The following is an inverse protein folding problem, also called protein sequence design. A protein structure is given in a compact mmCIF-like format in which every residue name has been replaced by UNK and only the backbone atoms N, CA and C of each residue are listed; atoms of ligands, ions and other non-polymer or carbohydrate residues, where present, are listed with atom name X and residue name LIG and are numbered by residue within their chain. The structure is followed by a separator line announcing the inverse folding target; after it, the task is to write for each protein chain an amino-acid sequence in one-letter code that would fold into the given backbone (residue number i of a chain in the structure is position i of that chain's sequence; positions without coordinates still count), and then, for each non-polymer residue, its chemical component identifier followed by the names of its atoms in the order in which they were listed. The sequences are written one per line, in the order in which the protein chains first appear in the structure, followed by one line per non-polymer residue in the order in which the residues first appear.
data_IF_651607077617
#
_entry.id   IF_651607077617
#
_cell.length_a   1.000
_cell.length_b   1.000
_cell.length_c   1.000
_cell.angle_alpha   90.00
_cell.angle_beta   90.00
_cell.angle_gamma   90.00
#
_symmetry.space_group_name_H-M   'P 1'
#
loop_
_entity.id
_entity.type
_entity.pdbx_description
1 polymer ?
#
# COMPACT_ATOMS: atom_id res chain seq x y z
N UNK A 1 31.74 -16.42 -4.27
CA UNK A 1 31.74 -14.84 -3.40
C UNK A 1 30.81 -14.07 -4.49
N UNK A 2 32.11 -13.47 -5.73
CA UNK A 2 31.52 -12.75 -6.73
C UNK A 2 29.84 -13.16 -7.32
N UNK A 3 29.82 -14.38 -7.47
CA UNK A 3 28.69 -15.16 -8.19
C UNK A 3 27.56 -15.24 -7.22
N UNK A 4 27.88 -15.24 -5.71
CA UNK A 4 26.66 -15.19 -4.88
C UNK A 4 25.93 -13.23 -4.95
N UNK A 5 27.36 -12.56 -4.89
CA UNK A 5 26.64 -11.16 -4.77
C UNK A 5 26.09 -10.65 -6.30
N UNK A 6 26.50 -11.57 -7.28
CA UNK A 6 25.92 -11.35 -8.70
C UNK A 6 24.65 -11.64 -8.42
N UNK A 7 24.16 -13.01 -7.73
CA UNK A 7 22.97 -13.64 -7.69
C UNK A 7 22.14 -13.02 -6.44
N UNK A 8 22.75 -12.44 -5.67
CA UNK A 8 21.93 -11.66 -4.84
C UNK A 8 21.20 -10.10 -5.08
N UNK A 9 22.40 -9.41 -5.76
CA UNK A 9 21.65 -8.35 -6.67
C UNK A 9 21.21 -8.15 -7.59
N UNK A 10 21.00 -9.65 -8.41
CA UNK A 10 19.91 -9.81 -9.16
C UNK A 10 18.44 -10.10 -8.88
N UNK A 11 18.75 -11.00 -7.64
CA UNK A 11 17.73 -11.19 -6.60
C UNK A 11 16.66 -10.18 -6.22
N UNK A 12 18.05 -9.37 -5.53
CA UNK A 12 17.37 -7.95 -4.77
C UNK A 12 16.60 -6.81 -6.51
N UNK A 13 17.14 -7.13 -7.61
CA UNK A 13 16.22 -6.00 -8.37
C UNK A 13 14.95 -6.63 -8.68
N UNK A 14 14.95 -7.97 -9.19
CA UNK A 14 13.51 -8.48 -9.11
C UNK A 14 12.69 -8.37 -7.98
N UNK A 15 13.34 -8.77 -7.13
CA UNK A 15 12.15 -8.10 -6.03
C UNK A 15 11.87 -6.96 -5.66
N UNK A 16 12.74 -6.02 -5.65
CA UNK A 16 12.88 -4.48 -6.03
C UNK A 16 11.13 -4.20 -7.38
N UNK A 17 11.39 -4.53 -8.29
CA UNK A 17 10.65 -4.35 -9.71
C UNK A 17 9.07 -5.03 -9.18
N UNK A 18 9.29 -6.38 -8.44
CA UNK A 18 8.18 -6.90 -7.93
C UNK A 18 7.47 -5.53 -6.95
N UNK A 19 7.99 -5.33 -5.67
CA UNK A 19 7.80 -4.14 -4.68
C UNK A 19 6.80 -2.87 -5.43
N UNK A 20 7.98 -2.56 -6.59
CA UNK A 20 7.05 -0.67 -7.07
C UNK A 20 6.02 -1.31 -7.98
N UNK A 21 5.90 -2.80 -8.94
CA UNK A 21 4.77 -3.25 -9.29
C UNK A 21 3.81 -2.92 -8.36
N UNK A 22 3.89 -3.75 -7.16
CA UNK A 22 2.84 -4.14 -6.00
C UNK A 22 2.23 -2.34 -5.95
N UNK A 23 3.58 -1.47 -5.47
CA UNK A 23 3.21 -0.08 -5.11
C UNK A 23 2.43 0.29 -5.78
N UNK A 24 2.82 0.39 -7.23
CA UNK A 24 2.04 1.17 -8.33
C UNK A 24 0.96 0.40 -8.38
N UNK A 25 0.17 -0.68 -8.25
CA UNK A 25 -0.59 -1.30 -7.87
C UNK A 25 -2.26 -0.71 -7.20
N UNK A 26 -0.98 -0.56 -5.70
CA UNK A 26 -1.76 0.31 -4.79
C UNK A 26 -2.13 1.34 -4.40
N UNK A 27 -1.32 2.50 -5.60
CA UNK A 27 -1.80 3.89 -6.00
C UNK A 27 -2.99 3.28 -6.95
N UNK A 28 -2.98 2.64 -8.00
CA UNK A 28 -4.36 2.76 -8.98
C UNK A 28 -5.36 2.30 -7.95
N UNK A 29 -5.19 1.47 -6.85
CA UNK A 29 -6.37 0.73 -6.22
C UNK A 29 -6.88 1.80 -5.18
N UNK A 30 -5.85 2.93 -4.64
CA UNK A 30 -6.79 4.05 -3.83
C UNK A 30 -7.38 5.05 -4.69
N UNK A 31 -6.58 5.15 -6.17
CA UNK A 31 -7.04 5.97 -7.17
C UNK A 31 -8.72 5.69 -8.19
N UNK A 32 -8.56 4.32 -8.06
CA UNK A 32 -9.61 3.91 -8.25
C UNK A 32 -10.78 3.87 -6.82
N UNK A 33 -10.89 3.89 -5.75
CA UNK A 33 -11.78 3.83 -4.84
C UNK A 33 -11.92 5.72 -4.07
N UNK A 34 -11.25 5.82 -4.54
CA UNK A 34 -11.14 7.80 -4.16
C UNK A 34 -11.68 8.12 -5.54
N UNK A 35 -13.23 9.15 -5.04
CA UNK A 35 -13.70 10.37 -5.93
C UNK A 35 -13.38 11.00 -6.74
N UNK A 36 -12.69 10.97 -7.83
CA UNK A 36 -11.58 12.37 -7.89
C UNK A 36 -10.17 11.87 -8.49
N UNK A 37 -9.85 12.41 -9.36
CA UNK A 37 -8.23 11.92 -9.81
C UNK A 37 -7.05 12.49 -8.72
N UNK A 38 -6.91 10.74 -8.07
CA UNK A 38 -5.98 11.46 -7.03
C UNK A 38 -4.69 12.24 -7.80
N UNK A 39 -4.46 11.63 -8.75
CA UNK A 39 -3.34 12.76 -9.20
C UNK A 39 -3.14 14.45 -8.91
N UNK A 40 -4.75 14.65 -9.86
CA UNK A 40 -5.13 15.82 -10.02
C UNK A 40 -5.08 16.69 -8.39
N UNK A 41 -5.79 15.97 -7.27
CA UNK A 41 -5.95 16.41 -6.03
C UNK A 41 -4.63 16.78 -4.87
N UNK A 42 -3.63 15.61 -5.34
CA UNK A 42 -2.49 16.02 -4.89
C UNK A 42 -1.09 16.56 -5.23
N UNK A 43 -1.64 16.65 -6.67
CA UNK A 43 -0.44 17.71 -7.91
C UNK A 43 -0.57 19.12 -8.01
N UNK A 44 -1.83 19.00 -7.79
CA UNK A 44 -2.67 20.29 -8.63
C UNK A 44 -3.35 21.40 -7.35
N UNK A 45 -4.03 20.09 -6.80
CA UNK A 45 -4.77 20.99 -5.30
C UNK A 45 -4.03 20.91 -4.29
N UNK A 46 -3.01 20.46 -4.24
CA UNK A 46 -2.32 20.01 -2.95
C UNK A 46 -2.77 19.86 -1.58
N UNK A 47 -3.75 18.99 -2.55
CA UNK A 47 -4.55 18.01 -0.59
C UNK A 47 -3.99 17.69 0.32
N UNK A 48 -3.66 17.42 1.15
CA UNK A 48 -2.94 17.00 2.53
C UNK A 48 -3.63 15.78 3.34
N UNK A 49 -4.69 15.67 2.58
CA UNK A 49 -5.32 14.58 3.20
C UNK A 49 -5.62 13.22 2.20
N UNK A 50 -5.77 13.13 1.31
CA UNK A 50 -5.16 12.67 -0.20
C UNK A 50 -3.94 12.47 0.03
N UNK A 51 -3.19 13.34 0.23
CA UNK A 51 -1.69 12.67 0.24
C UNK A 51 -1.28 12.00 1.60
N UNK A 52 -1.82 12.33 2.51
CA UNK A 52 -1.61 11.53 3.56
C UNK A 52 -2.06 10.28 3.65
N UNK A 53 -3.45 9.69 2.94
CA UNK A 53 -3.94 8.73 3.02
C UNK A 53 -2.97 7.88 1.86
N UNK A 54 -2.62 8.69 0.93
CA UNK A 54 -1.61 7.76 -0.05
C UNK A 54 -0.41 7.00 0.80
N UNK A 55 -0.06 8.43 1.41
CA UNK A 55 1.58 7.89 2.03
C UNK A 55 1.39 6.87 3.07
N UNK A 56 0.34 6.93 3.69
CA UNK A 56 -0.12 5.64 4.78
C UNK A 56 0.08 4.06 4.20
N UNK A 57 -0.73 4.18 3.20
CA UNK A 57 -1.17 3.05 2.35
C UNK A 57 0.29 2.61 1.24
N UNK A 58 1.42 3.34 1.16
CA UNK A 58 2.34 3.01 0.40
C UNK A 58 3.44 3.02 1.75
N UNK A 59 3.44 3.42 2.39
CA UNK A 59 4.08 2.37 3.46
C UNK A 59 3.39 1.19 4.11
N UNK A 60 2.26 1.35 4.54
CA UNK A 60 1.80 -0.44 4.28
C UNK A 60 1.95 -1.46 3.39
N UNK A 61 1.82 -0.80 2.01
CA UNK A 61 2.73 -1.80 0.95
C UNK A 61 4.16 -1.70 0.73
N UNK A 62 4.83 -1.32 1.06
CA UNK A 62 6.19 -1.03 1.72
C UNK A 62 6.22 -2.22 2.71
N UNK A 63 6.01 -2.28 3.69
CA UNK A 63 5.96 -3.09 5.01
C UNK A 63 5.71 -4.52 4.84
N UNK A 64 4.52 -4.68 4.03
CA UNK A 64 3.75 -5.72 3.54
C UNK A 64 5.31 -6.86 2.64
N UNK A 65 5.52 -5.74 1.43
CA UNK A 65 6.65 -6.48 0.72
C UNK A 65 7.74 -6.57 1.62
N UNK A 66 8.59 -5.72 2.58
CA UNK A 66 9.83 -5.89 3.12
C UNK A 66 9.40 -7.03 4.48
N UNK A 67 8.49 -7.55 4.70
CA UNK A 67 8.10 -8.65 5.36
C UNK A 67 7.97 -9.85 4.22
N UNK A 68 7.28 -10.01 3.70
CA UNK A 68 7.49 -11.25 3.13
C UNK A 68 8.60 -11.20 2.61
N UNK A 69 9.87 -10.51 1.90
CA UNK A 69 10.99 -10.97 1.53
C UNK A 69 11.92 -11.17 2.76
N UNK A 70 11.74 -10.41 3.62
CA UNK A 70 12.42 -10.76 5.16
C UNK A 70 12.45 -12.36 5.38
N UNK A 71 10.52 -12.76 5.56
CA UNK A 71 10.61 -14.12 6.18
C UNK A 71 10.93 -15.44 5.07
N UNK A 72 11.02 -14.89 3.31
CA UNK A 72 10.58 -15.76 2.14
C UNK A 72 12.55 -15.93 1.89
N UNK A 73 13.82 -15.92 2.91
CA UNK A 73 14.66 -16.07 2.34
C UNK A 73 15.47 -17.50 1.79
N UNK A 74 14.95 -18.42 2.12
CA UNK A 74 14.94 -19.76 2.04
C UNK A 74 14.97 -20.32 0.65
N UNK A 75 13.85 -19.95 0.03
CA UNK A 75 13.87 -20.19 -1.41
C UNK A 75 13.22 -18.98 -2.75
N UNK A 76 14.57 -18.51 -3.73
CA UNK A 76 14.26 -17.13 -4.54
C UNK A 76 12.27 -17.64 -5.25
N UNK A 77 11.94 -18.87 -5.55
CA UNK A 77 11.14 -18.81 -6.36
C UNK A 77 9.54 -18.57 -5.32
N UNK A 78 9.86 -19.19 -4.48
CA UNK A 78 8.70 -18.76 -3.22
C UNK A 78 8.37 -17.67 -2.65
N UNK A 79 9.84 -17.35 -2.50
CA UNK A 79 9.75 -15.62 -2.35
C UNK A 79 9.57 -14.82 -3.20
N UNK A 80 9.32 -14.84 -4.16
CA UNK A 80 8.61 -14.19 -5.13
C UNK A 80 7.30 -14.33 -5.05
N UNK A 81 6.74 -15.66 -5.31
CA UNK A 81 5.43 -15.95 -5.51
C UNK A 81 4.71 -15.19 -4.00
N UNK A 82 5.69 -15.79 -2.65
CA UNK A 82 5.01 -15.32 -1.33
C UNK A 82 4.98 -13.36 -1.36
N UNK A 83 5.65 -12.96 -1.75
CA UNK A 83 5.49 -11.54 -1.82
C UNK A 83 4.51 -11.00 -2.97
N UNK A 84 4.54 -11.22 -3.81
CA UNK A 84 3.32 -11.23 -4.93
C UNK A 84 2.12 -11.72 -4.03
N UNK A 85 1.56 -12.84 -3.92
CA UNK A 85 0.32 -13.23 -3.19
C UNK A 85 0.00 -12.03 -2.47
N UNK A 86 0.94 -12.14 -1.06
CA UNK A 86 0.98 -11.35 0.35
C UNK A 86 0.59 -9.96 0.02
N UNK A 87 1.46 -9.56 -0.90
CA UNK A 87 1.40 -8.27 -1.67
C UNK A 87 0.08 -7.87 -2.04
N UNK A 88 -0.83 -8.66 -3.11
CA UNK A 88 -1.97 -8.65 -3.22
C UNK A 88 -3.00 -8.68 -2.01
N UNK A 89 -3.15 -9.78 -1.43
CA UNK A 89 -3.58 -9.78 0.00
C UNK A 89 -4.47 -8.83 0.50
N UNK A 90 -2.87 -7.88 0.69
CA UNK A 90 -2.54 -7.08 1.60
C UNK A 90 -3.28 -5.94 1.10
N UNK A 91 -3.25 -5.18 -0.59
CA UNK A 91 -3.70 -4.25 -1.00
C UNK A 91 -5.72 -4.61 -0.69
N UNK A 92 -5.79 -6.13 -1.50
CA UNK A 92 -7.68 -6.47 -0.88
C UNK A 92 -8.05 -5.99 0.09
N UNK A 93 -6.90 -6.31 1.57
CA UNK A 93 -7.52 -5.69 2.78
C UNK A 93 -8.00 -4.46 3.01
N UNK A 94 -6.81 -3.53 2.85
CA UNK A 94 -6.61 -2.09 2.58
C UNK A 94 -7.83 -1.63 1.75
N UNK A 95 -8.21 -2.06 0.40
CA UNK A 95 -9.34 -1.94 0.09
C UNK A 95 -10.59 -2.30 0.56
N UNK A 96 -10.65 -3.49 1.27
CA UNK A 96 -12.22 -3.45 2.49
C UNK A 96 -11.85 -2.35 3.81
N UNK A 97 -10.93 -2.45 3.86
CA UNK A 97 -10.94 -1.51 4.93
C UNK A 97 -11.17 0.04 4.35
N UNK A 98 -10.77 0.27 3.61
CA UNK A 98 -11.33 1.74 2.69
C UNK A 98 -13.28 1.66 3.25
N UNK A 99 -13.85 0.23 2.18
CA UNK A 99 -14.60 0.30 2.29
C UNK A 99 -15.69 0.31 3.59
N UNK A 100 -15.36 -0.55 4.74
CA UNK A 100 -15.90 -0.04 5.82
C UNK A 100 -15.75 0.89 6.63
N UNK A 101 -14.65 1.79 6.23
CA UNK A 101 -14.84 2.87 6.80
C UNK A 101 -15.45 3.60 6.14
N UNK A 102 -15.76 4.13 4.84
CA UNK A 102 -16.96 4.38 3.87
C UNK A 102 -18.42 4.42 4.01
N UNK A 103 -18.75 3.23 4.59
CA UNK A 103 -20.06 2.57 5.42
C UNK A 103 -19.98 2.89 6.82
N UNK A 104 -19.19 3.13 7.72
CA UNK A 104 -19.46 3.41 9.26
C UNK A 104 -19.25 4.56 9.14
N UNK A 105 -19.09 5.55 8.11
CA UNK A 105 -18.46 7.45 8.36
C UNK A 105 -19.59 7.86 7.31
N UNK A 106 -20.15 8.84 8.46
CA UNK A 106 -21.71 9.60 7.70
C UNK A 106 -21.10 10.39 6.79
N UNK A 107 -21.26 10.52 5.54
CA UNK A 107 -20.68 11.63 4.27
C UNK A 107 -19.81 9.96 3.31
N UNK A 108 -19.82 10.44 2.01
CA UNK A 108 -19.24 9.63 0.88
C UNK A 108 -17.94 10.37 1.14
N UNK A 109 -16.65 9.20 2.00
CA UNK A 109 -15.40 9.29 2.73
C UNK A 109 -14.55 10.05 1.62
N UNK A 110 -15.27 9.98 0.35
CA UNK A 110 -14.29 9.91 -1.27
C UNK A 110 -14.56 11.16 -1.53
N UNK A 111 -15.62 12.29 -0.72
CA UNK A 111 -15.84 13.89 -1.07
C UNK A 111 -15.45 14.15 0.23
N UNK A 112 -15.31 13.87 1.26
CA UNK A 112 -14.47 14.02 2.36
C UNK A 112 -12.95 14.09 2.40
N UNK A 113 -12.51 13.31 1.92
CA UNK A 113 -10.56 13.26 1.30
C UNK A 113 -10.59 14.16 0.18
N UNK A 114 -11.77 14.68 -0.62
CA UNK A 114 -11.45 15.56 -1.73
C UNK A 114 -11.83 17.62 -1.60
N UNK A 115 -11.75 17.33 0.08
CA UNK A 115 -12.36 18.63 0.98
C UNK A 115 -10.92 19.49 0.43
N UNK A 116 -10.93 20.47 0.27
CA UNK A 116 -9.29 21.53 0.44
C UNK A 116 -9.27 21.55 2.34
N UNK A 117 -10.24 21.32 2.44
CA UNK A 117 -10.14 21.64 4.06
C UNK A 117 -9.12 20.40 4.92
N UNK A 118 -8.14 20.24 5.92
CA UNK A 118 -7.80 19.40 6.38
C UNK A 118 -8.77 18.73 7.26
N UNK A 119 -9.31 17.53 6.83
CA UNK A 119 -10.13 16.93 7.84
C UNK A 119 -9.61 16.09 8.48
N UNK A 120 -9.96 15.55 10.08
CA UNK A 120 -9.39 14.81 10.96
C UNK A 120 -9.95 13.15 10.34
N UNK A 121 -10.80 12.99 9.86
CA UNK A 121 -11.47 11.72 9.08
C UNK A 121 -10.15 11.28 8.04
N UNK A 122 -9.36 11.99 7.94
CA UNK A 122 -8.26 11.54 6.57
C UNK A 122 -7.33 11.01 7.09
N UNK A 123 -7.02 11.45 8.56
CA UNK A 123 -5.51 10.95 9.31
C UNK A 123 -6.29 9.52 10.38
N UNK A 124 -7.44 9.46 9.99
CA UNK A 124 -8.09 8.13 11.04
C UNK A 124 -7.91 6.96 9.60
N UNK A 125 -8.71 7.48 9.01
CA UNK A 125 -8.25 6.52 7.52
C UNK A 125 -7.28 6.23 7.20
N UNK A 126 -6.15 7.21 7.10
CA UNK A 126 -4.62 6.71 6.97
C UNK A 126 -4.43 5.64 8.51
N UNK A 127 -4.30 6.47 9.23
CA UNK A 127 -4.09 5.02 10.40
C UNK A 127 -4.92 3.84 10.43
N UNK A 128 -6.01 3.51 9.84
CA UNK A 128 -6.40 2.47 9.60
C UNK A 128 -5.87 1.79 8.62
N UNK A 129 -5.80 2.14 7.40
CA UNK A 129 -5.39 1.73 6.22
C UNK A 129 -3.52 0.59 6.46
N UNK A 130 -3.05 2.09 7.40
CA UNK A 130 -1.73 1.51 8.01
C UNK A 130 -1.92 0.16 9.14
N UNK A 131 -2.92 0.05 9.82
CA UNK A 131 -3.18 -0.56 10.96
C UNK A 131 -3.35 -2.53 10.39
N UNK A 132 -4.37 -2.18 8.98
CA UNK A 132 -4.85 -3.41 7.61
C UNK A 132 -2.95 -4.16 7.44
N UNK A 133 -2.06 -2.93 6.67
CA UNK A 133 -1.32 -3.47 6.64
C UNK A 133 -0.22 -3.96 8.02
N UNK A 134 -0.26 -3.35 8.58
CA UNK A 134 0.55 -4.01 10.05
C UNK A 134 0.10 -5.64 10.64
N UNK A 135 -1.12 -6.04 9.96
CA UNK A 135 -2.13 -7.02 10.29
C UNK A 135 -1.41 -8.09 9.75
N UNK A 136 -1.34 -7.46 8.27
CA UNK A 136 -0.74 -8.36 6.72
C UNK A 136 0.41 -8.75 7.70
N UNK A 137 1.23 -7.78 7.38
CA UNK A 137 2.63 -7.94 8.03
C UNK A 137 2.90 -9.13 9.24
N UNK A 138 2.17 -9.11 10.08
CA UNK A 138 2.21 -10.02 11.07
C UNK A 138 1.48 -11.24 11.07
N UNK A 139 0.64 -11.84 9.51
CA UNK A 139 0.31 -12.96 9.26
C UNK A 139 1.74 -13.40 8.57
N UNK A 140 2.64 -13.18 7.95
CA UNK A 140 3.40 -13.20 7.03
C UNK A 140 4.98 -13.79 7.72
N UNK A 141 4.82 -13.14 9.02
CA UNK A 141 6.17 -13.24 9.67
C UNK A 141 6.00 -14.14 11.20
#
# INVERSE_FOLDING_TARGET
MLEDLLTGALQSIVFGIVGVVLMAAGFGLVDALTPGKLRDLIWVRRNGNAALLLAANQLGIAGIVFTAIFTSYDDFGRGLASTALFGLVGLVIMALAFFVLDLLTPGKLGEIICSDEPHPAARVSAATHFGAALIVCACIA
#
